data_IF_194811010121
#
_entry.id   IF_194811010121
#
_cell.length_a   1.000
_cell.length_b   1.000
_cell.length_c   1.000
_cell.angle_alpha   90.00
_cell.angle_beta   90.00
_cell.angle_gamma   90.00
#
_symmetry.space_group_name_H-M   'P 1'
#
loop_
_entity.id
_entity.type
_entity.pdbx_description
1 polymer ?
#
# COMPACT_ATOMS: atom_id res chain seq x y z
N UNK A 1 18.12 -14.68 40.10
CA UNK A 1 17.38 -13.13 40.93
C UNK A 1 16.73 -12.58 40.13
N UNK A 2 16.84 -12.60 38.75
CA UNK A 2 15.86 -11.82 38.20
C UNK A 2 14.40 -11.61 37.70
N UNK A 3 13.58 -13.10 37.75
CA UNK A 3 12.10 -12.97 38.23
C UNK A 3 11.76 -12.51 39.11
N UNK A 4 12.28 -11.68 39.59
CA UNK A 4 11.50 -11.79 41.32
C UNK A 4 11.56 -9.83 40.66
N UNK A 5 12.00 -9.10 39.80
CA UNK A 5 11.07 -7.89 40.08
C UNK A 5 9.89 -7.54 38.81
N UNK A 6 9.98 -8.51 37.83
CA UNK A 6 8.85 -8.35 37.10
C UNK A 6 7.69 -8.18 38.04
N UNK A 7 7.48 -9.27 38.95
CA UNK A 7 5.84 -9.35 39.89
C UNK A 7 5.73 -8.12 40.67
N UNK A 8 6.52 -7.28 41.20
CA UNK A 8 6.34 -6.18 41.90
C UNK A 8 5.53 -5.01 40.87
N UNK A 9 6.02 -4.88 39.81
CA UNK A 9 5.60 -3.75 38.81
C UNK A 9 4.54 -3.67 38.23
N UNK A 10 3.96 -5.36 38.05
CA UNK A 10 2.43 -5.38 38.00
C UNK A 10 2.21 -5.17 39.10
N UNK A 11 1.87 -5.34 40.41
CA UNK A 11 1.19 -4.95 41.03
C UNK A 11 1.29 -3.62 41.47
N UNK A 12 1.88 -2.90 41.07
CA UNK A 12 2.08 -1.09 41.54
C UNK A 12 1.26 -0.54 40.38
N UNK A 13 1.01 -1.36 39.21
CA UNK A 13 0.13 -0.53 38.06
C UNK A 13 -1.18 -0.90 38.21
N UNK A 14 -1.64 -2.21 39.00
CA UNK A 14 -2.47 -2.31 39.28
C UNK A 14 -3.29 -1.19 40.38
N UNK A 15 -2.69 -0.76 41.37
CA UNK A 15 -3.14 0.22 42.94
C UNK A 15 -3.14 1.40 42.18
N UNK A 16 -2.53 1.87 40.95
CA UNK A 16 -2.81 3.81 40.19
C UNK A 16 -4.29 3.21 39.83
N UNK A 17 -4.48 2.42 39.04
CA UNK A 17 -5.80 2.33 38.38
C UNK A 17 -7.61 2.22 39.29
N UNK A 18 -7.01 1.99 40.25
CA UNK A 18 -7.93 2.00 40.84
C UNK A 18 -8.69 3.31 42.11
N UNK A 19 -7.59 3.78 42.10
CA UNK A 19 -7.56 5.85 42.60
C UNK A 19 -8.34 6.56 42.10
N UNK A 20 -8.35 6.27 40.27
CA UNK A 20 -8.76 7.30 39.37
C UNK A 20 -10.39 7.34 39.32
N UNK A 21 -11.29 5.88 39.55
CA UNK A 21 -12.41 5.86 39.43
C UNK A 21 -13.38 6.60 40.88
N UNK A 22 -12.71 7.74 41.93
CA UNK A 22 -13.28 7.68 42.79
C UNK A 22 -13.89 9.21 43.51
N UNK A 23 -13.54 10.41 42.52
CA UNK A 23 -13.98 11.63 42.41
C UNK A 23 -14.96 12.07 40.80
N UNK A 24 -16.08 11.87 41.28
CA UNK A 24 -16.88 12.67 40.36
C UNK A 24 -18.32 12.41 40.26
N UNK A 25 -18.97 12.43 41.50
CA UNK A 25 -20.48 12.91 41.69
C UNK A 25 -20.74 14.01 42.83
N UNK A 26 -21.30 15.21 42.02
CA UNK A 26 -22.39 15.79 43.53
C UNK A 26 -23.13 17.10 42.07
N UNK A 27 -24.03 16.54 41.61
CA UNK A 27 -25.13 17.04 42.15
C UNK A 27 -25.32 18.63 42.54
N UNK A 28 -26.21 19.73 42.05
CA UNK A 28 -27.52 19.61 41.88
C UNK A 28 -27.92 21.27 41.54
N UNK A 29 -29.24 21.93 41.53
CA UNK A 29 -30.44 22.00 41.58
C UNK A 29 -31.06 23.17 40.62
N UNK A 30 -31.77 22.94 39.62
CA UNK A 30 -32.95 23.69 39.15
C UNK A 30 -33.30 24.86 40.45
N UNK A 31 -34.11 26.35 39.65
CA UNK A 31 -34.83 26.77 39.59
C UNK A 31 -35.17 27.65 38.57
N UNK A 32 -36.57 27.67 37.94
CA UNK A 32 -37.63 28.68 37.49
C UNK A 32 -38.07 29.25 38.61
N UNK A 33 -38.99 30.24 38.54
CA UNK A 33 -40.16 30.82 37.50
C UNK A 33 -40.34 32.27 37.75
N UNK A 34 -41.02 32.64 36.65
CA UNK A 34 -42.10 33.22 36.25
C UNK A 34 -42.54 34.89 36.81
N UNK A 35 -42.98 35.39 35.15
CA UNK A 35 -43.69 36.20 35.32
C UNK A 35 -43.60 37.85 35.91
N UNK A 36 -44.50 38.67 35.25
CA UNK A 36 -45.36 39.46 34.89
C UNK A 36 -45.58 40.86 34.34
N UNK A 37 -46.02 41.11 33.64
CA UNK A 37 -47.07 42.33 33.39
C UNK A 37 -46.40 43.74 32.80
N UNK A 38 -46.77 43.78 31.44
CA UNK A 38 -47.91 45.09 31.14
C UNK A 38 -47.32 46.76 31.03
N UNK A 39 -47.86 47.10 30.42
CA UNK A 39 -48.82 48.15 29.79
C UNK A 39 -48.10 49.47 29.66
N UNK A 40 -48.42 50.09 27.84
CA UNK A 40 -49.01 50.79 27.63
C UNK A 40 -48.08 52.07 26.75
N UNK A 41 -48.77 52.30 25.79
CA UNK A 41 -48.28 53.61 24.98
C UNK A 41 -48.36 55.15 25.54
N UNK A 42 -48.49 55.77 24.86
CA UNK A 42 -48.52 56.43 23.28
C UNK A 42 -47.54 57.44 22.88
N UNK A 43 -47.88 57.33 21.28
CA UNK A 43 -47.55 58.24 20.16
C UNK A 43 -46.50 59.79 20.59
N UNK A 44 -45.79 60.06 19.51
CA UNK A 44 -46.07 61.70 19.11
C UNK A 44 -44.77 61.37 17.77
N UNK A 45 -45.34 61.96 16.71
CA UNK A 45 -44.89 61.63 15.62
C UNK A 45 -44.26 63.20 15.23
N UNK A 46 -43.10 63.06 15.07
CA UNK A 46 -42.67 64.36 13.92
C UNK A 46 -41.53 64.34 13.18
N UNK A 47 -41.71 65.13 12.08
CA UNK A 47 -41.43 64.86 10.78
C UNK A 47 -40.12 65.47 10.72
N UNK A 48 -39.13 64.90 9.33
CA UNK A 48 -38.18 65.40 8.37
C UNK A 48 -37.44 64.55 8.55
N UNK A 49 -35.90 65.00 7.27
CA UNK A 49 -36.52 64.57 5.90
C UNK A 49 -35.38 63.49 5.14
N UNK A 50 -35.69 63.16 4.29
CA UNK A 50 -34.75 62.33 3.37
C UNK A 50 -33.87 62.77 3.07
N UNK A 51 -32.37 61.17 3.52
CA UNK A 51 -31.06 61.60 3.30
C UNK A 51 -31.00 60.30 2.19
N UNK A 52 -30.35 61.18 0.92
CA UNK A 52 -30.24 60.55 -0.12
C UNK A 52 -29.47 58.82 -0.13
N UNK A 53 -30.17 58.27 -0.93
CA UNK A 53 -29.61 56.78 -0.91
C UNK A 53 -28.12 56.73 -1.23
N UNK A 54 -27.02 55.97 -0.21
CA UNK A 54 -25.98 56.07 -0.71
C UNK A 54 -25.94 54.38 -1.04
N UNK A 55 -25.16 54.20 -2.19
CA UNK A 55 -25.45 52.68 -3.41
C UNK A 55 -25.09 51.63 -2.07
N UNK A 56 -25.44 50.56 -2.02
CA UNK A 56 -25.40 49.52 -1.38
C UNK A 56 -24.35 49.12 -1.54
N UNK A 57 -23.44 48.87 -0.82
CA UNK A 57 -22.02 47.83 -1.01
C UNK A 57 -22.61 46.87 -1.21
N UNK A 58 -22.00 46.06 -2.85
CA UNK A 58 -22.80 44.58 -2.74
C UNK A 58 -21.87 43.92 -1.87
N UNK A 59 -22.14 43.21 -0.71
CA UNK A 59 -21.96 42.14 -0.11
C UNK A 59 -20.74 41.38 -0.96
N UNK A 60 -19.57 41.24 -0.90
CA UNK A 60 -18.45 40.14 -1.40
C UNK A 60 -18.70 39.05 -1.00
N UNK A 61 -18.92 37.67 -2.51
CA UNK A 61 -19.15 36.89 -1.91
C UNK A 61 -18.54 35.71 -0.21
N UNK A 62 -19.60 36.04 0.41
CA UNK A 62 -19.12 35.02 1.73
C UNK A 62 -18.19 33.57 1.16
N UNK A 63 -17.13 33.50 1.52
CA UNK A 63 -16.29 32.89 1.05
C UNK A 63 -16.37 31.78 1.90
N UNK A 64 -17.32 30.59 1.50
CA UNK A 64 -17.77 29.22 2.18
C UNK A 64 -15.96 28.56 3.09
N UNK A 65 -16.83 28.45 4.15
CA UNK A 65 -15.52 27.71 4.73
C UNK A 65 -14.73 26.68 4.52
N UNK A 66 -13.17 26.53 3.70
CA UNK A 66 -12.81 25.41 3.14
C UNK A 66 -13.22 24.12 4.09
N UNK A 67 -13.75 22.86 3.34
CA UNK A 67 -14.26 21.61 3.45
C UNK A 67 -12.85 21.13 4.24
N UNK A 68 -13.04 20.44 4.88
CA UNK A 68 -11.73 19.43 5.55
C UNK A 68 -12.46 18.02 5.56
N UNK A 69 -11.23 17.28 4.78
CA UNK A 69 -11.25 16.00 4.42
C UNK A 69 -10.02 14.96 5.11
N UNK A 70 -9.85 13.96 5.67
CA UNK A 70 -9.13 13.10 6.19
C UNK A 70 -8.80 12.39 5.29
N UNK A 71 -7.35 11.69 4.96
CA UNK A 71 -6.71 10.78 4.24
C UNK A 71 -5.08 10.39 4.98
N UNK A 72 -5.45 8.82 5.30
CA UNK A 72 -4.93 7.97 6.17
C UNK A 72 -4.38 7.28 4.86
N UNK A 73 -2.77 7.03 5.38
CA UNK A 73 -1.58 6.38 4.38
C UNK A 73 -0.89 5.56 5.71
N UNK A 74 -0.25 4.74 4.43
CA UNK A 74 1.24 4.38 5.15
C UNK A 74 2.55 4.29 4.50
N UNK A 75 2.98 6.15 4.09
CA UNK A 75 3.98 6.11 3.54
C UNK A 75 5.14 5.84 4.64
N UNK A 76 5.89 5.46 3.66
CA UNK A 76 7.59 5.29 4.45
C UNK A 76 8.08 6.61 5.01
N UNK A 77 9.35 6.79 5.66
CA UNK A 77 9.73 8.02 5.65
C UNK A 77 10.29 9.02 4.41
N UNK A 78 10.93 8.14 3.57
CA UNK A 78 11.02 9.43 2.29
C UNK A 78 9.46 9.49 1.44
N UNK A 79 8.64 8.90 1.55
CA UNK A 79 7.69 9.20 0.77
C UNK A 79 6.58 10.06 1.60
N UNK A 80 6.63 9.78 2.66
CA UNK A 80 5.74 11.00 3.48
C UNK A 80 6.48 12.30 3.50
N UNK A 81 8.18 12.41 3.40
CA UNK A 81 8.66 13.59 2.96
C UNK A 81 8.53 14.15 1.66
N UNK A 82 8.38 13.09 1.15
CA UNK A 82 8.20 13.80 -0.59
C UNK A 82 6.57 14.01 -1.04
N UNK A 83 5.62 13.44 -0.19
CA UNK A 83 4.30 13.99 0.21
C UNK A 83 4.03 15.09 0.53
N UNK A 84 4.58 15.62 1.62
CA UNK A 84 4.04 16.17 2.62
C UNK A 84 5.09 17.83 1.95
N UNK A 85 6.31 17.51 1.53
CA UNK A 85 7.04 18.96 1.07
C UNK A 85 6.42 19.15 -0.36
N UNK A 86 5.97 18.27 -1.02
CA UNK A 86 5.90 18.55 -2.57
C UNK A 86 4.44 18.11 -2.83
N UNK A 87 3.75 17.13 -2.82
CA UNK A 87 2.32 17.05 -3.44
C UNK A 87 1.04 17.96 -2.62
N UNK A 88 1.59 17.66 -1.39
CA UNK A 88 0.93 18.94 -0.48
C UNK A 88 0.79 20.62 -0.76
N UNK A 89 1.81 21.38 -1.04
CA UNK A 89 1.74 22.29 -1.59
C UNK A 89 1.25 22.89 -2.86
N UNK A 90 1.27 21.55 -3.97
CA UNK A 90 0.61 21.67 -4.76
C UNK A 90 -0.94 21.78 -5.12
N UNK A 91 -1.52 20.40 -4.05
CA UNK A 91 -2.68 20.54 -3.67
C UNK A 91 -3.16 21.82 -3.21
N UNK A 92 -2.48 22.12 -2.15
CA UNK A 92 -3.01 23.35 -1.25
C UNK A 92 -3.52 24.71 -2.79
N UNK A 93 -2.20 24.65 -3.20
CA UNK A 93 -2.21 25.89 -4.54
C UNK A 93 -3.21 25.67 -5.40
N UNK A 94 -3.98 24.52 -5.55
CA UNK A 94 -4.92 23.95 -6.47
C UNK A 94 -5.87 23.95 -6.41
N UNK A 95 -6.61 23.62 -4.66
CA UNK A 95 -7.69 23.50 -4.32
C UNK A 95 -7.83 24.17 -3.00
N UNK A 96 -7.18 25.42 -2.68
CA UNK A 96 -7.41 25.99 -1.45
C UNK A 96 -8.79 26.06 -0.67
N UNK A 97 -9.94 25.58 -1.29
CA UNK A 97 -11.06 25.02 -0.68
C UNK A 97 -11.43 24.01 -0.08
N UNK A 98 -10.69 22.85 -0.12
CA UNK A 98 -10.47 21.61 0.31
C UNK A 98 -9.00 21.47 1.42
N UNK A 99 -9.15 21.68 2.37
CA UNK A 99 -8.22 21.28 3.39
C UNK A 99 -7.90 19.26 3.42
N UNK A 100 -7.02 19.16 3.44
CA UNK A 100 -6.64 17.70 4.05
C UNK A 100 -5.98 17.55 4.66
N UNK A 101 -6.44 16.63 5.87
CA UNK A 101 -5.57 16.58 7.24
C UNK A 101 -5.17 14.79 7.12
N UNK A 102 -3.89 14.93 6.41
CA UNK A 102 -3.16 13.71 6.31
C UNK A 102 -2.54 13.03 7.26
N UNK A 103 -3.21 11.21 7.66
CA UNK A 103 -2.56 10.77 9.04
C UNK A 103 -1.68 10.08 8.86
N UNK A 104 -0.62 9.45 9.04
CA UNK A 104 0.02 7.74 8.65
C UNK A 104 -0.84 7.22 9.87
N UNK A 105 -0.34 6.08 9.67
CA UNK A 105 -0.51 4.97 10.28
C UNK A 105 0.24 3.63 9.75
N UNK A 106 0.29 3.14 11.34
CA UNK A 106 1.24 2.20 11.31
C UNK A 106 0.82 1.07 10.62
N UNK A 107 1.66 0.26 9.47
CA UNK A 107 1.30 -0.31 8.36
C UNK A 107 0.93 -2.26 8.66
N UNK A 108 1.10 -2.24 10.13
CA UNK A 108 1.71 -3.96 10.96
C UNK A 108 0.14 -3.96 11.38
N UNK A 109 -1.06 -2.55 11.57
CA UNK A 109 -2.21 -3.11 11.77
C UNK A 109 -3.36 -2.32 10.94
N UNK A 110 -2.60 -1.66 10.13
CA UNK A 110 -3.45 -0.59 9.20
C UNK A 110 -4.63 -1.28 8.68
N UNK A 111 -4.81 -2.67 7.79
CA UNK A 111 -5.63 -3.91 7.73
C UNK A 111 -6.83 -3.56 8.36
N UNK A 112 -6.08 -3.95 10.06
CA UNK A 112 -7.50 -4.51 10.71
C UNK A 112 -8.04 -2.99 11.23
N UNK A 113 -7.40 -1.73 11.49
CA UNK A 113 -7.85 -0.47 11.46
C UNK A 113 -8.56 -0.25 10.60
N UNK A 114 -8.68 -0.27 9.19
CA UNK A 114 -9.67 0.25 8.20
C UNK A 114 -10.82 -0.67 8.47
N UNK A 115 -10.66 -2.24 8.52
CA UNK A 115 -12.31 -2.97 8.89
C UNK A 115 -12.94 -2.66 10.23
N UNK A 116 -12.25 -2.20 11.56
CA UNK A 116 -12.71 -1.70 12.31
C UNK A 116 -13.27 -0.18 12.08
N UNK A 117 -13.28 0.58 11.48
CA UNK A 117 -13.35 1.91 11.42
C UNK A 117 -15.06 1.61 10.38
N UNK A 118 -15.12 0.76 9.84
CA UNK A 118 -16.64 0.80 8.80
C UNK A 118 -17.35 0.96 10.07
N UNK A 119 -17.58 -0.08 11.01
CA UNK A 119 -18.74 -0.23 11.93
C UNK A 119 -18.78 1.00 13.29
N UNK A 120 -17.62 1.82 12.95
CA UNK A 120 -18.02 2.57 14.18
C UNK A 120 -18.40 4.20 13.48
N UNK A 121 -17.99 4.07 12.45
CA UNK A 121 -18.11 5.29 11.91
C UNK A 121 -17.39 6.59 11.90
N UNK A 122 -15.80 6.18 12.19
CA UNK A 122 -14.83 6.34 12.23
C UNK A 122 -13.64 6.28 10.97
N UNK A 123 -14.34 5.64 10.47
CA UNK A 123 -13.43 5.85 8.90
C UNK A 123 -13.07 7.08 8.22
N UNK A 124 -11.65 6.76 7.82
CA UNK A 124 -11.27 8.24 6.78
C UNK A 124 -12.32 8.81 5.80
N UNK A 125 -12.07 10.21 5.17
CA UNK A 125 -12.99 10.45 3.84
C UNK A 125 -12.10 9.54 2.78
N UNK A 126 -10.76 9.53 2.71
CA UNK A 126 -10.06 9.32 1.48
C UNK A 126 -8.62 8.01 2.55
N UNK A 127 -8.35 6.90 1.63
CA UNK A 127 -7.38 6.02 2.77
C UNK A 127 -6.72 5.63 1.47
N UNK A 128 -4.74 5.31 1.66
CA UNK A 128 -4.24 4.74 0.87
C UNK A 128 -4.05 3.38 1.24
N UNK A 129 -4.68 2.27 0.42
CA UNK A 129 -5.19 1.05 0.63
C UNK A 129 -4.24 -0.01 -0.41
N UNK A 130 -3.68 -1.29 0.18
CA UNK A 130 -3.12 -2.24 -0.35
C UNK A 130 -4.09 -2.28 -1.18
N UNK A 131 -3.46 -2.81 -2.60
CA UNK A 131 -4.23 -3.33 -4.02
C UNK A 131 -4.98 -4.92 -3.44
N UNK A 132 -4.47 -5.47 -2.66
CA UNK A 132 -4.72 -7.01 -2.43
C UNK A 132 -6.23 -6.92 -1.61
N UNK A 133 -6.62 -6.03 -0.52
CA UNK A 133 -7.52 -5.42 0.11
C UNK A 133 -8.82 -4.82 -0.06
N UNK A 134 -8.57 -4.25 -1.43
CA UNK A 134 -9.81 -3.25 -2.14
C UNK A 134 -11.31 -4.14 -1.91
N UNK A 135 -11.15 -5.35 -2.90
CA UNK A 135 -12.62 -6.64 -2.86
C UNK A 135 -13.07 -6.80 -1.70
N UNK A 136 -12.13 -6.90 -0.96
CA UNK A 136 -12.87 -7.46 1.16
C UNK A 136 -13.02 -6.08 1.58
N UNK A 137 -12.80 -4.98 1.22
CA UNK A 137 -13.21 -3.66 1.52
C UNK A 137 -14.92 -3.31 1.06
N UNK A 138 -14.79 -3.19 -0.39
CA UNK A 138 -15.86 -3.10 -1.63
C UNK A 138 -16.88 -4.11 -0.58
N UNK A 139 -16.76 -5.22 -0.60
CA UNK A 139 -17.55 -6.28 -0.10
C UNK A 139 -18.20 -6.23 1.08
N UNK A 140 -17.55 -5.58 2.25
CA UNK A 140 -18.04 -5.43 3.34
C UNK A 140 -18.72 -3.62 3.47
N UNK A 141 -18.94 -3.03 2.44
CA UNK A 141 -19.58 -2.00 1.91
C UNK A 141 -18.80 -0.73 2.23
N UNK A 142 -17.77 -0.87 2.57
CA UNK A 142 -16.77 0.41 3.41
C UNK A 142 -16.27 1.20 2.15
N UNK A 143 -16.59 1.19 0.87
CA UNK A 143 -15.94 2.18 -0.07
C UNK A 143 -16.65 2.46 -1.13
N UNK A 144 -16.74 3.76 -1.64
CA UNK A 144 -17.51 4.18 -2.58
C UNK A 144 -17.21 3.64 -3.98
N UNK A 145 -18.12 3.05 -4.94
CA UNK A 145 -17.83 2.67 -6.21
C UNK A 145 -17.76 4.27 -7.10
N UNK A 146 -15.80 4.15 -7.31
CA UNK A 146 -15.68 6.01 -8.05
C UNK A 146 -16.24 5.70 -9.47
N UNK A 147 -16.51 4.29 -10.27
CA UNK A 147 -16.36 4.33 -11.25
C UNK A 147 -18.23 4.79 -11.85
N UNK A 148 -19.30 5.07 -10.83
CA UNK A 148 -20.12 5.44 -10.78
C UNK A 148 -20.31 7.39 -11.07
N UNK A 149 -19.12 7.77 -10.70
CA UNK A 149 -18.44 9.04 -11.11
C UNK A 149 -18.40 9.26 -12.66
N UNK A 150 -19.17 10.55 -13.31
CA UNK A 150 -19.33 10.37 -14.40
C UNK A 150 -17.89 10.72 -15.40
N UNK A 151 -17.05 11.38 -14.80
CA UNK A 151 -15.47 11.68 -15.49
C UNK A 151 -14.68 9.77 -14.91
N UNK A 152 -14.91 9.01 -15.07
CA UNK A 152 -14.45 8.16 -14.47
C UNK A 152 -14.10 7.49 -15.63
N UNK A 153 -14.44 6.89 -16.54
CA UNK A 153 -14.55 6.71 -17.73
C UNK A 153 -13.40 7.12 -18.75
N UNK A 154 -13.15 8.43 -18.89
CA UNK A 154 -12.36 9.05 -18.77
C UNK A 154 -10.76 8.67 -18.48
N UNK A 155 -10.85 9.06 -16.76
CA UNK A 155 -10.05 9.02 -16.29
C UNK A 155 -8.97 7.62 -16.23
N UNK A 156 -9.83 6.56 -15.69
CA UNK A 156 -9.45 4.91 -16.01
C UNK A 156 -8.89 4.96 -17.82
N UNK A 157 -8.92 4.97 -18.41
CA UNK A 157 -8.30 5.13 -19.64
C UNK A 157 -6.93 5.27 -19.59
N UNK A 158 -6.50 6.06 -19.33
CA UNK A 158 -4.80 6.81 -19.00
C UNK A 158 -4.26 5.70 -17.67
N UNK A 159 -4.90 4.78 -17.16
CA UNK A 159 -3.77 3.93 -16.22
C UNK A 159 -3.99 2.62 -17.10
N UNK A 160 -2.71 2.52 -16.52
CA UNK A 160 -1.95 0.99 -16.53
C UNK A 160 -3.47 -0.02 -16.47
N UNK A 161 -3.57 -1.19 -17.19
CA UNK A 161 -4.43 -2.38 -16.83
C UNK A 161 -4.14 -3.34 -15.79
N UNK A 162 -3.17 -3.53 -15.54
CA UNK A 162 -3.19 -4.39 -14.35
C UNK A 162 -2.89 -3.30 -13.06
N UNK A 163 -2.68 -2.56 -12.72
CA UNK A 163 -3.13 -1.76 -11.47
C UNK A 163 -4.68 -1.34 -11.15
N UNK A 164 -4.88 -0.80 -12.50
CA UNK A 164 -6.35 -0.82 -12.79
C UNK A 164 -7.13 -1.52 -12.34
N UNK A 165 -7.16 -2.96 -12.69
CA UNK A 165 -7.75 -3.96 -12.22
C UNK A 165 -7.80 -4.66 -11.25
N UNK A 166 -7.01 -4.01 -10.29
CA UNK A 166 -7.12 -4.49 -8.44
C UNK A 166 -8.19 -4.01 -7.70
N UNK A 167 -8.89 -2.73 -8.49
CA UNK A 167 -9.70 -2.39 -7.91
C UNK A 167 -11.28 -2.64 -8.21
N UNK A 168 -11.34 -3.60 -9.18
CA UNK A 168 -12.19 -4.03 -9.92
C UNK A 168 -13.23 -5.01 -8.66
N UNK A 169 -14.35 -5.24 -8.24
CA UNK A 169 -15.05 -5.48 -7.52
C UNK A 169 -16.46 -5.69 -8.05
N UNK A 170 -16.93 -6.93 -8.69
CA UNK A 170 -18.75 -7.18 -9.12
C UNK A 170 -19.12 -6.32 -10.48
N UNK A 171 -17.79 -6.20 -11.04
CA UNK A 171 -18.12 -4.48 -12.58
C UNK A 171 -18.17 -3.12 -11.78
N UNK A 172 -17.66 -2.83 -10.54
CA UNK A 172 -17.13 -1.73 -10.04
C UNK A 172 -16.23 -1.79 -10.00
N UNK A 173 -15.49 -0.32 -9.89
CA UNK A 173 -14.26 -0.03 -9.20
C UNK A 173 -14.33 0.62 -8.36
N UNK A 174 -13.67 0.48 -7.52
CA UNK A 174 -13.52 1.13 -5.75
C UNK A 174 -12.46 1.78 -5.38
N UNK A 175 -11.58 1.92 -5.85
CA UNK A 175 -10.28 2.96 -6.08
C UNK A 175 -9.82 3.45 -7.53
N UNK A 176 -8.93 4.31 -7.24
CA UNK A 176 -8.13 4.60 -8.72
C UNK A 176 -6.83 3.91 -8.18
N UNK A 177 -5.98 3.50 -8.86
CA UNK A 177 -4.58 3.04 -8.73
C UNK A 177 -3.67 4.47 -8.41
N UNK A 178 -3.01 4.02 -7.25
CA UNK A 178 -1.80 5.35 -7.01
C UNK A 178 -1.06 5.28 -7.15
N UNK A 179 -0.23 3.59 -6.83
CA UNK A 179 0.90 3.97 -7.59
C UNK A 179 1.10 2.22 -7.29
N UNK A 180 2.29 1.61 -8.46
CA UNK A 180 2.27 0.43 -8.68
C UNK A 180 3.63 -0.22 -8.49
N UNK A 181 3.89 -1.53 -8.21
CA UNK A 181 5.13 -1.63 -7.83
C UNK A 181 5.12 -3.46 -8.23
N UNK A 182 6.28 -4.24 -8.48
CA UNK A 182 6.45 -5.39 -8.39
C UNK A 182 8.22 -5.81 -7.92
N UNK A 183 8.41 -6.74 -7.94
CA UNK A 183 9.90 -7.80 -7.39
C UNK A 183 10.46 -7.50 -8.76
N UNK A 184 11.51 -7.15 -8.94
CA UNK A 184 12.09 -7.17 -9.47
C UNK A 184 14.29 -7.97 -9.24
N UNK A 185 14.52 -8.74 -9.94
CA UNK A 185 16.18 -9.02 -9.29
C UNK A 185 17.00 -7.94 -8.69
N UNK A 186 17.12 -8.14 -7.39
CA UNK A 186 18.39 -7.39 -6.76
C UNK A 186 19.74 -7.88 -6.90
N UNK A 187 20.38 -7.83 -7.45
CA UNK A 187 21.64 -8.70 -8.03
C UNK A 187 22.63 -8.15 -7.34
N UNK A 188 23.97 -8.83 -6.67
CA UNK A 188 25.60 -8.40 -6.04
C UNK A 188 26.50 -9.35 -7.48
N UNK A 189 26.67 -7.83 -8.23
CA UNK A 189 27.84 -8.38 -9.13
C UNK A 189 29.10 -9.04 -8.55
N UNK A 190 29.18 -8.70 -7.62
CA UNK A 190 31.09 -9.40 -6.88
C UNK A 190 30.71 -10.43 -6.89
N UNK A 191 29.33 -10.36 -5.86
CA UNK A 191 28.98 -12.38 -5.75
C UNK A 191 28.91 -13.35 -6.71
N UNK A 192 27.89 -12.73 -7.89
CA UNK A 192 27.77 -13.23 -9.29
C UNK A 192 29.58 -13.73 -10.05
N UNK A 193 30.07 -12.55 -9.58
CA UNK A 193 31.53 -13.14 -10.20
C UNK A 193 32.52 -14.19 -9.59
N UNK A 194 32.10 -14.35 -8.11
CA UNK A 194 32.30 -15.27 -7.44
C UNK A 194 31.60 -16.75 -7.87
N UNK A 195 30.48 -16.86 -8.32
CA UNK A 195 30.04 -17.87 -8.56
C UNK A 195 30.51 -17.91 -9.95
N UNK A 196 31.66 -17.25 -10.95
CA UNK A 196 32.12 -17.36 -12.47
C UNK A 196 30.84 -17.03 -13.25
N UNK A 197 30.19 -16.22 -12.98
CA UNK A 197 29.09 -15.67 -13.66
C UNK A 197 29.65 -13.95 -13.99
N UNK A 198 30.18 -13.52 -15.52
CA UNK A 198 30.98 -11.54 -15.38
C UNK A 198 29.83 -11.30 -15.84
N UNK A 199 28.65 -11.38 -16.56
CA UNK A 199 27.58 -10.45 -16.30
C UNK A 199 26.06 -11.62 -15.96
N UNK A 200 24.86 -10.76 -15.28
CA UNK A 200 23.81 -11.18 -14.82
C UNK A 200 23.21 -12.29 -16.03
N UNK A 201 23.13 -13.36 -15.44
CA UNK A 201 22.58 -14.26 -16.55
C UNK A 201 21.10 -14.43 -16.96
N UNK A 202 21.00 -14.47 -18.17
CA UNK A 202 19.56 -14.41 -18.68
C UNK A 202 18.50 -15.76 -18.36
N UNK A 203 18.81 -16.49 -18.16
CA UNK A 203 18.27 -18.10 -17.70
C UNK A 203 18.73 -18.10 -16.21
N UNK A 204 17.68 -18.60 -15.55
CA UNK A 204 17.84 -18.71 -14.14
C UNK A 204 18.60 -20.77 -14.16
N UNK A 205 18.12 -21.56 -14.54
CA UNK A 205 19.09 -22.31 -15.32
C UNK A 205 20.46 -22.24 -15.27
N UNK A 206 20.72 -21.32 -16.03
CA UNK A 206 22.18 -20.59 -15.69
C UNK A 206 22.93 -20.50 -14.37
N UNK A 207 21.61 -19.57 -13.78
CA UNK A 207 22.29 -18.86 -12.38
C UNK A 207 22.43 -20.45 -11.59
N UNK A 208 21.30 -21.12 -11.57
CA UNK A 208 21.54 -22.61 -10.53
C UNK A 208 22.47 -23.47 -10.95
N UNK A 209 22.82 -23.88 -12.08
CA UNK A 209 24.29 -24.33 -12.10
C UNK A 209 25.35 -23.73 -11.76
N UNK A 210 25.20 -22.79 -11.65
CA UNK A 210 26.82 -22.01 -11.23
C UNK A 210 26.72 -21.76 -9.80
N UNK A 211 25.55 -21.39 -8.82
CA UNK A 211 24.83 -21.56 -7.46
C UNK A 211 25.16 -22.80 -6.96
N UNK A 212 25.23 -23.72 -7.71
CA UNK A 212 25.37 -24.97 -6.91
C UNK A 212 27.01 -25.50 -6.90
N UNK A 213 27.97 -24.51 -7.50
CA UNK A 213 29.33 -25.34 -7.27
C UNK A 213 29.49 -24.48 -5.81
N UNK A 214 28.95 -23.36 -5.71
CA UNK A 214 29.77 -22.74 -4.33
C UNK A 214 29.72 -23.45 -3.09
N UNK A 215 28.30 -24.50 -3.09
CA UNK A 215 28.02 -25.00 -2.08
C UNK A 215 27.16 -24.73 -0.88
N UNK A 216 26.56 -23.51 -1.07
CA UNK A 216 26.65 -22.31 0.48
C UNK A 216 25.05 -21.40 -0.53
N UNK A 217 24.06 -21.13 0.39
CA UNK A 217 23.50 -20.26 -0.86
C UNK A 217 23.07 -18.97 -0.97
N UNK A 218 22.84 -19.28 -2.60
CA UNK A 218 23.69 -17.77 -2.98
C UNK A 218 22.08 -16.90 -3.62
N UNK A 219 20.88 -17.17 -3.24
CA UNK A 219 19.87 -16.64 -3.81
C UNK A 219 18.92 -16.96 -2.09
N UNK A 220 18.40 -15.60 -1.94
CA UNK A 220 17.61 -15.22 -0.58
C UNK A 220 15.90 -15.26 -0.93
N UNK A 221 15.31 -15.75 -0.13
CA UNK A 221 13.77 -15.29 -0.28
C UNK A 221 13.41 -14.78 1.45
N UNK A 222 12.71 -13.36 1.52
CA UNK A 222 12.76 -13.24 3.10
C UNK A 222 11.65 -14.00 3.42
N UNK A 223 10.77 -14.79 3.06
CA UNK A 223 9.58 -14.89 3.70
C UNK A 223 8.84 -16.10 2.72
N UNK A 224 7.65 -16.40 4.20
CA UNK A 224 6.97 -17.82 3.09
C UNK A 224 5.67 -17.48 2.33
N UNK A 225 5.61 -16.05 2.61
CA UNK A 225 4.68 -15.67 2.29
C UNK A 225 3.95 -14.92 0.70
N UNK A 226 2.79 -14.73 0.20
CA UNK A 226 2.61 -14.97 -1.23
C UNK A 226 3.40 -13.29 -1.39
N UNK A 227 3.54 -12.97 -1.29
CA UNK A 227 5.12 -11.74 -2.03
C UNK A 227 6.00 -12.27 -2.26
N UNK A 228 6.44 -12.84 -1.68
CA UNK A 228 7.81 -13.38 -1.54
C UNK A 228 7.73 -14.64 -2.38
N UNK A 229 6.76 -15.67 -2.16
CA UNK A 229 6.77 -16.61 -2.95
C UNK A 229 6.41 -16.92 -4.28
N UNK A 230 5.50 -16.15 -4.95
CA UNK A 230 4.82 -15.92 -5.64
C UNK A 230 5.53 -16.03 -6.85
N UNK A 231 6.35 -15.24 -7.17
CA UNK A 231 7.40 -15.28 -8.21
C UNK A 231 8.04 -16.27 -8.21
N UNK A 232 8.89 -17.24 -7.54
CA UNK A 232 9.36 -18.30 -7.93
C UNK A 232 8.54 -19.90 -8.03
N UNK A 233 7.33 -19.39 -7.00
CA UNK A 233 6.21 -20.27 -7.62
C UNK A 233 5.66 -20.24 -9.20
N UNK A 234 5.42 -19.04 -9.86
CA UNK A 234 5.37 -19.13 -11.24
C UNK A 234 6.48 -19.02 -12.01
N UNK A 235 7.42 -18.99 -11.78
CA UNK A 235 9.26 -18.96 -12.66
C UNK A 235 8.94 -20.64 -12.50
N UNK A 236 8.58 -21.31 -11.57
CA UNK A 236 9.04 -22.69 -11.82
C UNK A 236 7.44 -23.63 -12.24
N UNK A 237 6.66 -22.69 -12.63
CA UNK A 237 5.52 -23.12 -13.74
C UNK A 237 4.32 -23.62 -12.91
N UNK A 238 4.25 -23.10 -11.62
CA UNK A 238 2.93 -23.07 -10.65
C UNK A 238 1.94 -22.29 -11.62
N UNK A 239 0.43 -22.64 -11.10
CA UNK A 239 -0.44 -21.83 -11.81
C UNK A 239 -1.40 -21.83 -10.25
N UNK A 240 -1.84 -20.93 -9.09
CA UNK A 240 -2.49 -20.85 -8.36
C UNK A 240 -4.29 -21.31 -8.48
N UNK A 241 -4.96 -20.67 -9.88
CA UNK A 241 -6.24 -20.09 -10.15
C UNK A 241 -6.34 -20.54 -11.70
N UNK A 242 -7.89 -20.89 -12.02
CA UNK A 242 -8.19 -20.12 -13.81
C UNK A 242 -7.95 -18.77 -13.77
N UNK A 243 -7.95 -18.36 -15.47
CA UNK A 243 -7.71 -16.89 -15.25
C UNK A 243 -8.54 -15.91 -14.74
N UNK A 244 -9.64 -16.65 -14.38
CA UNK A 244 -10.89 -15.36 -14.01
C UNK A 244 -11.12 -15.82 -12.11
N UNK A 245 -10.10 -15.99 -11.95
CA UNK A 245 -10.10 -15.83 -9.79
C UNK A 245 -11.03 -17.21 -9.43
N UNK A 246 -11.24 -17.89 -10.20
CA UNK A 246 -13.28 -18.33 -9.44
C UNK A 246 -12.66 -19.73 -9.17
N UNK A 247 -11.48 -20.46 -9.27
CA UNK A 247 -11.11 -21.70 -8.90
C UNK A 247 -9.74 -21.97 -9.00
N UNK A 248 -9.32 -22.85 -7.85
CA UNK A 248 -7.89 -23.13 -7.53
C UNK A 248 -8.07 -24.58 -7.79
N UNK A 249 -8.85 -24.88 -7.31
CA UNK A 249 -8.93 -26.79 -7.87
C UNK A 249 -8.83 -26.99 -8.87
N UNK A 250 -7.65 -28.12 -9.46
CA UNK A 250 -7.46 -28.72 -10.98
C UNK A 250 -5.95 -27.65 -10.86
N UNK A 251 -6.05 -26.51 -10.22
CA UNK A 251 -4.97 -25.34 -10.88
C UNK A 251 -3.41 -25.28 -9.64
N UNK A 252 -3.60 -25.32 -8.51
CA UNK A 252 -3.06 -25.21 -7.27
C UNK A 252 -2.65 -26.55 -7.37
N UNK A 253 -3.45 -28.10 -7.07
CA UNK A 253 -3.21 -29.14 -7.02
C UNK A 253 -2.50 -30.11 -8.34
N UNK A 254 -2.71 -29.25 -9.48
CA UNK A 254 -2.20 -29.57 -10.47
C UNK A 254 -0.81 -30.38 -10.56
N UNK A 255 -0.45 -31.61 -11.46
CA UNK A 255 1.26 -31.31 -11.76
C UNK A 255 2.20 -30.59 -11.72
N UNK A 256 1.99 -29.46 -12.32
CA UNK A 256 2.73 -28.25 -12.78
C UNK A 256 2.99 -27.94 -11.46
N UNK A 257 1.61 -27.40 -10.92
CA UNK A 257 2.00 -26.87 -9.46
C UNK A 257 2.84 -27.40 -8.29
N UNK A 258 2.80 -29.07 -8.17
CA UNK A 258 3.19 -30.02 -7.38
C UNK A 258 4.66 -29.90 -7.45
N UNK A 259 4.79 -29.86 -9.54
CA UNK A 259 6.45 -29.40 -9.63
C UNK A 259 7.31 -28.45 -9.55
N UNK A 260 6.55 -27.57 -9.64
CA UNK A 260 6.85 -25.98 -9.39
C UNK A 260 7.32 -25.87 -7.79
N UNK A 261 7.09 -26.45 -6.83
CA UNK A 261 6.84 -26.09 -5.31
C UNK A 261 8.11 -27.55 -5.27
N UNK A 262 8.19 -28.81 -5.39
CA UNK A 262 9.31 -29.94 -5.74
C UNK A 262 10.28 -29.02 -6.03
N UNK A 263 10.60 -27.92 -7.23
CA UNK A 263 12.07 -27.74 -7.56
C UNK A 263 12.10 -26.67 -6.83
N UNK A 264 11.36 -25.77 -5.77
CA UNK A 264 11.61 -25.06 -5.13
C UNK A 264 12.40 -25.70 -4.02
N UNK A 265 11.68 -26.83 -3.12
CA UNK A 265 12.31 -28.07 -1.99
C UNK A 265 13.82 -27.96 -2.59
N UNK A 266 13.56 -28.90 -4.14
CA UNK A 266 15.12 -29.38 -4.16
C UNK A 266 15.85 -28.27 -4.43
N UNK A 267 15.54 -27.10 -4.67
CA UNK A 267 16.73 -26.01 -4.48
C UNK A 267 17.38 -25.28 -3.16
N UNK A 268 16.30 -25.87 -2.36
CA UNK A 268 17.08 -25.87 -1.12
C UNK A 268 17.75 -27.00 -0.43
N UNK A 269 17.34 -27.58 -1.18
CA UNK A 269 17.79 -29.22 -0.58
C UNK A 269 19.47 -28.97 -1.17
N UNK A 270 19.77 -28.34 -2.09
CA UNK A 270 20.83 -28.09 -2.77
C UNK A 270 21.69 -27.12 -2.61
N UNK A 271 20.83 -26.12 -1.23
CA UNK A 271 21.83 -24.90 -1.18
C UNK A 271 22.17 -23.91 -1.93
N UNK A 272 21.28 -23.64 -3.19
CA UNK A 272 21.17 -22.90 -3.97
C UNK A 272 20.06 -21.84 -3.31
N UNK A 273 19.15 -21.79 -2.45
CA UNK A 273 18.11 -21.30 -1.87
C UNK A 273 17.78 -21.46 -0.86
N UNK A 274 17.35 -20.52 -0.44
CA UNK A 274 17.34 -20.15 1.39
C UNK A 274 16.26 -19.30 1.69
N UNK A 275 14.91 -20.23 3.02
CA UNK A 275 14.49 -18.87 3.12
C UNK A 275 14.53 -18.67 4.32
N UNK A 276 14.49 -17.00 4.66
CA UNK A 276 14.65 -16.93 6.04
C UNK A 276 13.62 -17.69 7.14
N UNK A 277 12.49 -17.21 7.26
CA UNK A 277 11.28 -17.77 8.37
C UNK A 277 11.51 -19.55 8.36
N UNK A 278 12.07 -19.70 7.61
CA UNK A 278 12.08 -21.50 7.67
C UNK A 278 13.68 -21.79 8.39
N UNK A 279 15.01 -21.45 7.95
CA UNK A 279 16.05 -21.66 8.23
C UNK A 279 16.87 -20.83 8.72
N UNK A 280 16.41 -19.83 9.46
CA UNK A 280 16.84 -18.71 9.92
C UNK A 280 18.15 -18.08 9.40
N UNK A 281 18.01 -18.07 7.84
CA UNK A 281 19.34 -17.59 7.20
C UNK A 281 19.56 -16.20 7.56
N UNK A 282 20.39 -15.28 7.12
CA UNK A 282 20.49 -13.88 6.82
C UNK A 282 19.49 -13.48 6.14
N UNK A 283 19.12 -11.89 6.67
CA UNK A 283 18.08 -10.97 5.69
C UNK A 283 18.82 -11.11 4.76
N UNK A 284 17.79 -11.32 3.74
CA UNK A 284 18.20 -11.12 2.47
C UNK A 284 18.67 -9.57 1.56
N UNK A 285 18.10 -8.31 2.58
CA UNK A 285 18.40 -7.00 2.43
C UNK A 285 19.92 -6.69 2.80
N UNK A 286 20.47 -7.44 4.44
CA UNK A 286 21.41 -7.36 4.84
C UNK A 286 22.49 -8.42 4.14
N UNK A 287 22.26 -9.90 3.26
CA UNK A 287 22.95 -10.66 3.12
C UNK A 287 23.36 -10.23 1.92
N UNK A 288 22.71 -9.90 1.02
CA UNK A 288 23.10 -9.76 -0.47
C UNK A 288 24.23 -8.46 -0.53
N UNK A 289 24.82 -7.92 0.23
CA UNK A 289 26.36 -7.14 0.57
C UNK A 289 26.91 -8.07 0.56
N UNK A 290 26.81 -9.36 0.86
CA UNK A 290 28.52 -10.55 0.68
C UNK A 290 27.73 -12.12 0.71
N UNK A 291 26.78 -12.31 1.16
CA UNK A 291 26.35 -13.77 1.04
C UNK A 291 25.98 -14.12 -0.18
N UNK A 292 24.84 -13.32 -0.66
CA UNK A 292 23.58 -13.59 -1.91
C UNK A 292 24.02 -13.03 -3.12
N UNK A 293 24.26 -14.07 -4.26
CA UNK A 293 24.01 -13.37 -5.61
C UNK A 293 22.95 -12.53 -6.23
N UNK A 294 21.70 -12.57 -5.70
CA UNK A 294 20.60 -12.78 -5.73
C UNK A 294 19.32 -12.44 -4.41
N UNK A 295 18.20 -11.60 -4.97
CA UNK A 295 17.04 -11.66 -4.22
C UNK A 295 15.30 -11.04 -4.76
N UNK A 296 14.81 -11.58 -4.75
CA UNK A 296 13.87 -10.49 -5.58
C UNK A 296 13.11 -9.89 -4.65
N UNK A 297 13.27 -8.45 -5.39
CA UNK A 297 12.63 -7.09 -3.89
C UNK A 297 11.69 -6.01 -4.95
N UNK A 298 11.23 -5.03 -4.21
CA UNK A 298 10.83 -3.86 -4.91
C UNK A 298 11.75 -2.68 -4.89
N UNK A 299 11.20 -1.80 -5.66
CA UNK A 299 11.99 -0.98 -5.73
C UNK A 299 12.64 -0.01 -4.88
N UNK A 300 11.54 0.04 -3.86
CA UNK A 300 11.90 0.69 -2.31
C UNK A 300 13.55 -0.05 -1.82
N UNK A 301 13.65 -0.94 -1.88
CA UNK A 301 15.00 -1.42 -1.76
C UNK A 301 16.33 -0.46 -2.16
N UNK A 302 16.16 -0.02 -3.59
CA UNK A 302 17.08 1.25 -3.46
C UNK A 302 17.10 2.17 -3.17
N UNK A 303 15.56 2.92 -2.78
CA UNK A 303 15.60 3.63 -1.99
C UNK A 303 16.08 3.99 -0.48
N UNK A 304 15.95 2.66 -0.14
CA UNK A 304 16.77 2.57 1.20
C UNK A 304 18.15 2.67 1.20
N UNK A 305 18.73 2.23 0.58
CA UNK A 305 20.06 1.74 0.50
C UNK A 305 20.70 2.46 -1.24
N UNK A 306 20.77 4.10 -0.94
CA UNK A 306 21.22 4.59 -2.06
C UNK A 306 22.65 4.52 -2.34
N UNK A 307 23.36 3.71 -1.66
CA UNK A 307 24.89 3.34 -2.31
C UNK A 307 24.99 2.32 -3.00
N UNK A 308 23.71 1.73 -3.22
CA UNK A 308 23.71 -0.03 -3.65
C UNK A 308 24.75 0.15 -5.14
N UNK A 309 24.30 0.57 -6.08
CA UNK A 309 24.57 0.76 -7.17
C UNK A 309 26.53 1.11 -7.82
N UNK A 310 26.76 1.84 -6.19
CA UNK A 310 28.39 1.95 -6.09
C UNK A 310 29.07 0.74 -5.42
N UNK A 311 27.98 -0.28 -4.68
CA UNK A 311 28.79 -1.56 -4.04
C UNK A 311 28.38 -2.61 -5.23
N UNK A 312 28.18 -1.96 -6.52
CA UNK A 312 27.81 -3.19 -7.38
C UNK A 312 26.49 -4.33 -7.03
N UNK A 313 25.64 -3.82 -6.33
CA UNK A 313 24.45 -4.20 -6.22
C UNK A 313 23.25 -3.56 -7.20
N UNK A 314 22.62 -3.98 -7.92
CA UNK A 314 21.83 -3.57 -8.95
C UNK A 314 20.61 -3.97 -9.15
N UNK A 315 19.50 -3.74 -9.98
CA UNK A 315 18.25 -4.06 -10.47
C UNK A 315 18.70 -5.17 -11.69
N UNK A 316 18.02 -5.75 -11.99
CA UNK A 316 17.93 -6.63 -13.52
C UNK A 316 16.33 -7.33 -13.37
N UNK A 317 15.93 -7.75 -14.70
CA UNK A 317 14.91 -8.58 -14.92
C UNK A 317 15.40 -9.42 -14.25
N UNK A 318 14.05 -10.63 -13.64
CA UNK A 318 14.20 -11.69 -13.13
C UNK A 318 14.77 -12.64 -14.02
N UNK A 319 15.66 -13.78 -14.49
CA UNK A 319 16.26 -14.50 -15.20
C UNK A 319 14.98 -15.41 -15.20
N UNK A 320 15.05 -15.70 -16.43
CA UNK A 320 13.35 -17.16 -17.03
C UNK A 320 14.06 -18.46 -16.52
N UNK A 321 13.03 -18.67 -16.65
CA UNK A 321 13.52 -20.29 -16.56
C UNK A 321 12.42 -20.95 -17.29
N UNK A 322 13.14 -22.17 -18.19
CA UNK A 322 12.32 -22.51 -19.51
C UNK A 322 11.50 -21.75 -20.55
N UNK A 323 12.31 -20.51 -20.33
CA UNK A 323 11.45 -19.36 -21.00
C UNK A 323 10.15 -18.67 -20.61
N UNK A 324 9.77 -18.94 -19.39
CA UNK A 324 8.79 -18.30 -18.34
C UNK A 324 9.63 -16.97 -17.63
N UNK A 325 9.02 -15.63 -17.44
CA UNK A 325 9.02 -14.62 -16.79
C UNK A 325 7.94 -14.49 -15.50
N UNK A 326 8.29 -14.61 -14.48
CA UNK A 326 7.55 -14.10 -13.17
C UNK A 326 7.65 -12.76 -12.93
N UNK A 327 6.92 -12.65 -12.08
CA UNK A 327 6.80 -11.50 -10.69
C UNK A 327 5.67 -11.01 -10.63
N UNK A 328 5.51 -10.80 -9.09
CA UNK A 328 3.83 -10.24 -8.15
C UNK A 328 3.86 -8.94 -8.47
N UNK A 329 2.56 -8.23 -9.07
CA UNK A 329 2.32 -6.71 -9.06
C UNK A 329 1.96 -6.59 -7.24
N UNK A 330 2.64 -5.70 -6.88
CA UNK A 330 2.28 -4.89 -5.51
C UNK A 330 1.99 -3.53 -6.04
N UNK A 331 1.62 -2.68 -4.89
CA UNK A 331 1.34 -1.04 -5.19
C UNK A 331 0.00 -0.90 -4.38
N UNK A 332 -0.29 0.25 -4.38
CA UNK A 332 -1.70 0.55 -3.22
C UNK A 332 -2.55 1.51 -4.11
N UNK A 333 -3.59 1.56 -3.79
CA UNK A 333 -5.12 1.87 -4.45
C UNK A 333 -5.41 3.16 -3.86
N UNK A 334 -5.92 4.40 -4.29
CA UNK A 334 -6.83 5.01 -3.15
C UNK A 334 -8.05 5.20 -3.11
N UNK A 335 -8.61 5.54 -2.12
CA UNK A 335 -9.89 4.56 -2.26
C UNK A 335 -10.76 5.59 -1.58
N UNK A 336 -12.08 5.79 -2.04
CA UNK A 336 -13.52 6.55 -0.99
C UNK A 336 -14.00 6.07 -0.42
N UNK A 337 -14.13 6.20 0.99
CA UNK A 337 -15.15 5.82 1.86
C UNK A 337 -16.55 6.44 1.90
N UNK A 338 -17.36 5.14 2.36
CA UNK A 338 -18.82 5.41 2.00
C UNK A 338 -19.36 5.92 3.36
N UNK A 339 -18.35 6.61 4.09
CA UNK A 339 -18.74 7.42 5.33
C UNK A 339 -19.03 8.54 5.23
N UNK A 340 -17.48 9.13 4.50
CA UNK A 340 -17.19 10.56 3.99
C UNK A 340 -18.48 11.49 4.21
N UNK A 341 -18.24 12.67 5.16
CA UNK A 341 -19.52 13.61 4.51
C UNK A 341 -19.02 14.64 3.22
N UNK A 342 -17.82 14.12 2.61
CA UNK A 342 -17.07 15.32 1.62
C UNK A 342 -17.20 14.36 0.70
N UNK A 343 -17.96 12.89 -0.10
CA UNK A 343 -17.70 12.37 -1.04
C UNK A 343 -16.98 13.01 -2.43
N UNK A 344 -17.68 14.15 -2.82
CA UNK A 344 -17.18 14.95 -3.96
C UNK A 344 -15.54 15.37 -4.00
N UNK A 345 -15.55 16.13 -2.45
CA UNK A 345 -13.90 16.36 -2.37
C UNK A 345 -12.84 15.53 -1.91
N UNK A 346 -13.77 14.19 -1.27
CA UNK A 346 -12.50 13.13 -1.28
C UNK A 346 -12.33 12.60 -2.88
N UNK A 347 -12.95 12.32 -3.70
CA UNK A 347 -12.72 12.03 -5.34
C UNK A 347 -12.27 12.67 -6.02
N UNK A 348 -12.02 14.40 -5.83
CA UNK A 348 -10.92 14.98 -6.06
C UNK A 348 -10.28 14.77 -5.86
N UNK A 349 -9.41 14.82 -4.25
CA UNK A 349 -8.31 14.63 -4.01
C UNK A 349 -7.66 13.28 -4.84
N UNK A 350 -8.34 12.13 -4.09
CA UNK A 350 -8.04 11.42 -4.78
C UNK A 350 -7.55 11.34 -6.41
N UNK A 351 -8.43 11.65 -7.28
CA UNK A 351 -7.84 12.37 -8.79
C UNK A 351 -6.78 13.02 -8.80
N UNK A 352 -6.19 13.89 -8.01
CA UNK A 352 -5.03 14.71 -7.67
C UNK A 352 -4.05 13.77 -7.57
N UNK A 353 -4.05 12.87 -6.91
CA UNK A 353 -2.97 12.21 -6.37
C UNK A 353 -2.57 10.71 -7.38
N UNK A 354 -3.43 10.98 -8.39
CA UNK A 354 -3.27 9.87 -9.43
C UNK A 354 -2.94 10.71 -10.73
N UNK A 355 -3.04 12.18 -10.83
CA UNK A 355 -2.44 13.25 -11.49
C UNK A 355 -0.76 13.19 -11.96
N UNK A 356 -0.89 13.21 -13.15
CA UNK A 356 0.89 13.39 -13.71
C UNK A 356 2.29 14.15 -12.70
N UNK A 357 1.86 15.19 -12.48
CA UNK A 357 2.80 16.54 -11.63
C UNK A 357 2.73 15.55 -10.28
N UNK A 358 1.52 14.26 -9.85
CA UNK A 358 1.58 13.74 -8.20
C UNK A 358 2.79 12.83 -8.95
N UNK A 359 2.34 11.87 -10.23
CA UNK A 359 2.90 10.31 -10.29
C UNK A 359 4.66 10.71 -10.32
N UNK A 360 4.56 12.01 -10.97
CA UNK A 360 6.21 12.41 -11.67
C UNK A 360 6.74 12.25 -9.84
N UNK A 361 6.48 13.47 -9.17
CA UNK A 361 7.10 13.58 -7.77
C UNK A 361 7.08 12.71 -6.68
N UNK A 362 6.17 11.68 -7.12
CA UNK A 362 6.15 10.54 -6.34
C UNK A 362 7.11 9.22 -6.43
N UNK A 363 7.85 9.04 -7.77
CA UNK A 363 8.14 8.42 -8.03
C UNK A 363 9.87 8.68 -8.11
N UNK A 364 10.18 9.89 -7.67
CA UNK A 364 11.42 10.79 -6.59
C UNK A 364 11.55 9.84 -5.27
N UNK A 365 10.61 9.33 -4.75
CA UNK A 365 10.87 8.40 -3.45
C UNK A 365 10.18 7.09 -3.85
N UNK A 366 9.92 6.78 -4.85
CA UNK A 366 10.59 4.66 -5.37
C UNK A 366 9.24 4.94 -5.59
N UNK A 367 7.89 5.49 -5.67
CA UNK A 367 6.64 4.81 -6.36
C UNK A 367 6.65 4.84 -7.75
N UNK A 368 6.44 3.79 -8.67
CA UNK A 368 6.32 3.42 -10.29
C UNK A 368 5.05 4.04 -10.42
N UNK A 369 5.16 4.82 -11.61
CA UNK A 369 3.83 5.47 -12.05
C UNK A 369 2.77 4.80 -12.77
N UNK A 370 1.69 5.25 -12.12
CA UNK A 370 0.73 3.86 -12.84
C UNK A 370 0.08 5.03 -14.56
N UNK A 371 0.29 5.46 -14.52
CA UNK A 371 -0.16 6.15 -16.08
C UNK A 371 0.55 5.58 -17.29
N UNK A 372 0.03 5.77 -18.29
CA UNK A 372 0.60 5.35 -19.65
C UNK A 372 1.30 5.68 -19.90
N UNK A 373 1.29 7.01 -20.22
CA UNK A 373 2.03 8.21 -20.30
C UNK A 373 3.67 8.45 -20.13
N UNK A 374 3.83 7.92 -18.67
CA UNK A 374 4.88 8.12 -18.17
C UNK A 374 6.03 6.72 -18.44
N UNK A 375 4.87 5.16 -18.60
CA UNK A 375 5.82 4.22 -18.86
C UNK A 375 7.30 4.32 -20.13
N UNK A 376 7.39 5.38 -20.97
CA UNK A 376 8.43 5.60 -21.86
C UNK A 376 8.91 6.82 -21.60
N UNK A 377 8.24 7.79 -20.28
CA UNK A 377 8.56 8.99 -19.91
C UNK A 377 10.58 8.88 -19.83
N UNK A 378 11.15 10.21 -19.99
CA UNK A 378 12.45 10.34 -19.49
C UNK A 378 13.07 10.29 -17.98
N UNK A 379 11.76 10.14 -17.58
CA UNK A 379 12.02 10.39 -15.82
C UNK A 379 12.16 8.83 -15.55
N UNK A 380 11.40 7.79 -16.33
CA UNK A 380 11.59 6.56 -15.72
C UNK A 380 12.45 6.20 -16.60
N UNK A 381 12.89 6.20 -18.00
CA UNK A 381 13.97 5.53 -18.84
C UNK A 381 15.41 6.03 -18.37
N UNK A 382 15.43 6.91 -17.69
CA UNK A 382 16.96 7.47 -17.83
C UNK A 382 17.43 7.28 -16.25
N UNK A 383 16.59 6.38 -15.41
CA UNK A 383 16.61 5.46 -14.16
C UNK A 383 16.89 4.04 -14.44
N UNK A 384 18.39 3.57 -14.14
CA UNK A 384 18.60 2.24 -14.71
C UNK A 384 17.88 1.04 -13.25
N UNK A 385 17.14 1.98 -12.41
CA UNK A 385 16.75 1.10 -11.81
C UNK A 385 15.32 1.20 -11.78
N UNK A 386 14.51 2.04 -12.02
CA UNK A 386 13.60 2.60 -12.43
C UNK A 386 12.72 1.58 -13.65
N UNK A 387 13.77 1.91 -14.61
CA UNK A 387 13.59 1.00 -16.42
C UNK A 387 13.22 -0.55 -15.95
N UNK A 388 14.21 -1.16 -15.56
CA UNK A 388 14.17 -2.67 -15.18
C UNK A 388 12.76 -3.30 -14.64
N UNK A 389 12.17 -2.00 -13.48
CA UNK A 389 10.98 -2.32 -12.84
C UNK A 389 9.83 -2.54 -13.43
N UNK A 390 10.14 -1.29 -15.05
CA UNK A 390 8.93 -1.22 -15.43
C UNK A 390 8.60 -2.37 -16.63
N UNK A 391 10.11 -2.58 -16.73
CA UNK A 391 10.45 -3.80 -17.90
C UNK A 391 9.65 -5.17 -17.47
N UNK A 392 10.03 -5.05 -16.09
CA UNK A 392 9.87 -6.68 -15.42
C UNK A 392 8.13 -6.39 -15.11
N UNK A 393 7.46 -4.75 -14.99
CA UNK A 393 5.97 -5.40 -14.86
C UNK A 393 5.33 -5.77 -15.87
N UNK A 394 5.49 -6.22 -17.00
CA UNK A 394 5.14 -6.93 -18.49
C UNK A 394 5.24 -8.54 -18.36
N UNK A 395 5.80 -8.78 -16.98
CA UNK A 395 5.69 -10.43 -16.46
C UNK A 395 4.88 -10.79 -15.38
N UNK A 396 4.98 -9.41 -14.44
CA UNK A 396 3.82 -9.26 -13.00
C UNK A 396 2.77 -9.67 -13.51
N UNK A 397 2.66 -10.40 -11.97
CA UNK A 397 0.58 -10.82 -11.89
C UNK A 397 0.19 -10.78 -10.99
N UNK A 398 -0.96 -10.46 -10.82
CA UNK A 398 -1.63 -9.76 -9.51
C UNK A 398 -1.73 -10.77 -8.73
N UNK A 399 -2.02 -10.83 -7.36
CA UNK A 399 -2.61 -11.33 -6.35
C UNK A 399 -3.68 -11.91 -6.23
N UNK A 400 -4.38 -12.85 -6.13
CA UNK A 400 -5.66 -13.17 -6.19
C UNK A 400 -6.45 -12.11 -5.58
N UNK A 401 -7.35 -12.06 -6.42
CA UNK A 401 -8.15 -10.34 -5.95
C UNK A 401 -9.35 -11.07 -5.49
N UNK A 402 -9.33 -11.54 -3.74
CA UNK A 402 -10.26 -12.00 -3.40
C UNK A 402 -10.50 -11.31 -2.32
N UNK A 403 -12.40 -11.23 -1.50
CA UNK A 403 -12.55 -11.12 -0.64
C UNK A 403 -12.12 -11.43 0.48
N UNK A 404 -11.46 -12.85 0.27
CA UNK A 404 -11.18 -13.59 1.34
C UNK A 404 -9.88 -13.72 1.46
N UNK A 405 -8.61 -12.58 0.65
CA UNK A 405 -7.90 -12.83 0.66
C UNK A 405 -6.70 -13.15 1.68
N UNK A 406 -6.94 -12.67 3.07
CA UNK A 406 -6.41 -12.88 4.91
C UNK A 406 -6.20 -14.37 4.73
N UNK A 407 -7.23 -15.03 4.40
CA UNK A 407 -7.06 -16.55 4.19
C UNK A 407 -6.32 -17.39 3.95
N UNK A 408 -6.79 -16.75 2.02
CA UNK A 408 -5.77 -17.22 1.47
C UNK A 408 -4.49 -17.16 2.22
N UNK A 409 -3.79 -16.43 1.89
CA UNK A 409 -2.53 -15.73 2.59
C UNK A 409 -2.31 -16.54 3.71
N UNK A 410 -2.79 -16.51 4.87
CA UNK A 410 -2.64 -17.30 6.22
C UNK A 410 -2.54 -19.13 5.62
N UNK A 411 -3.10 -19.50 4.86
CA UNK A 411 -3.11 -21.27 4.28
C UNK A 411 -1.95 -21.12 3.50
N UNK A 412 -1.81 -20.52 2.23
CA UNK A 412 -0.42 -20.50 1.50
C UNK A 412 0.57 -20.47 2.82
N UNK A 413 1.02 -19.73 3.27
CA UNK A 413 2.43 -19.53 4.34
C UNK A 413 2.08 -20.69 5.24
N UNK A 414 1.51 -21.12 5.87
CA UNK A 414 1.20 -22.02 6.70
C UNK A 414 1.43 -23.32 6.03
N UNK A 415 1.21 -23.42 4.99
CA UNK A 415 1.36 -24.61 4.18
C UNK A 415 2.92 -25.06 3.64
N UNK A 416 3.50 -23.73 2.66
CA UNK A 416 4.52 -23.45 2.46
C UNK A 416 5.86 -23.79 3.59
N UNK A 417 5.42 -23.20 4.69
CA UNK A 417 6.28 -23.64 5.82
C UNK A 417 6.26 -24.99 6.58
N UNK A 418 4.80 -25.82 6.59
CA UNK A 418 4.70 -27.35 6.61
C UNK A 418 5.53 -27.98 5.80
N UNK A 419 5.76 -27.72 4.53
CA UNK A 419 6.45 -28.43 3.41
C UNK A 419 8.05 -28.37 3.86
N UNK A 420 8.69 -27.04 4.17
CA UNK A 420 9.77 -26.93 4.81
C UNK A 420 10.53 -27.33 5.93
N UNK A 421 9.21 -27.27 7.22
CA UNK A 421 9.72 -27.78 8.34
C UNK A 421 9.10 -28.86 8.82
N UNK A 422 7.81 -29.72 8.00
CA UNK A 422 7.74 -30.96 8.57
C UNK A 422 7.82 -31.94 7.73
N UNK A 423 8.25 -31.47 6.14
CA UNK A 423 8.59 -32.32 4.94
C UNK A 423 7.19 -33.04 4.72
N UNK A 424 6.22 -31.81 4.66
CA UNK A 424 4.96 -32.41 4.20
C UNK A 424 4.81 -32.87 2.55
#
# INVERSE_FOLDING_TARGET
MKKSVSKWIALLLSVVMIVMCAAGCSKTQTQEPASDNTADAPAQTADTPAQADEPEQADAPEQAEPVTITFWHTYGDSEEAQFLNVVMPLWETLHPEIKVEAVRQDSSQYHQMIVTSFGTGMSPDVARVDIANIAAYAKQGGLAALSDYPDFAGLSASYLDAPLSTNLYQGKYYGLPLDTNCKAAVVNTNVLKELGLDEIPATMEEFIEAAKTRGTYSLNVSGVGDWDMYPYFWLFGGVLTDDGFTKASGYLDSDASIAAMQKIVELHDEKVFTIRDVDGSVDAWDGINSEYAMFFEGPWYFGSYEDSLSKGITAATIPTYEGRSASVVGGEDIAVFTTSAHPEAAYEFAKFMTSEDVQLAMLEAGQLPILKSLVSSEAVQSNPVWSVYMQQMESAKARIPSPNNSAIQEIWSETVTSIFVDGA
#
